data_IF_082773448440
#
_entry.id   IF_082773448440
#
_cell.length_a   1.000
_cell.length_b   1.000
_cell.length_c   1.000
_cell.angle_alpha   90.00
_cell.angle_beta   90.00
_cell.angle_gamma   90.00
#
_symmetry.space_group_name_H-M   'P 1'
#
loop_
_entity.id
_entity.type
_entity.pdbx_description
1 polymer ?
#
# COMPACT_ATOMS: atom_id res chain seq x y z
N UNK A 1 -16.86 14.30 3.39
CA UNK A 1 -15.97 15.58 4.11
C UNK A 1 -15.03 15.59 3.04
N UNK A 2 -14.14 16.76 2.79
CA UNK A 2 -14.03 17.14 1.47
C UNK A 2 -12.13 17.01 2.42
N UNK A 3 -10.82 15.81 2.01
CA UNK A 3 -9.72 16.23 2.50
C UNK A 3 -9.06 17.79 2.08
N UNK A 4 -9.61 18.53 1.40
CA UNK A 4 -9.07 19.68 0.98
C UNK A 4 -8.83 21.11 2.02
N UNK A 5 -8.00 19.90 3.39
CA UNK A 5 -7.35 20.82 4.63
C UNK A 5 -6.73 20.17 5.26
N UNK A 6 -5.55 20.21 3.91
CA UNK A 6 -4.11 19.63 4.80
C UNK A 6 -3.30 20.05 3.21
N UNK A 7 -3.45 21.23 2.91
CA UNK A 7 -2.96 22.87 2.41
C UNK A 7 -1.44 22.78 2.45
N UNK A 8 -1.15 22.78 3.49
CA UNK A 8 0.31 23.16 3.94
C UNK A 8 1.48 21.65 3.63
N UNK A 9 1.02 20.43 3.64
CA UNK A 9 1.75 18.93 3.87
C UNK A 9 1.80 19.05 2.64
N UNK A 10 0.94 19.20 1.28
CA UNK A 10 0.78 19.02 -0.16
C UNK A 10 1.50 20.14 -0.64
N UNK A 11 1.86 21.76 -0.60
CA UNK A 11 2.86 22.28 -1.09
C UNK A 11 3.47 22.14 -0.81
N UNK A 12 4.47 22.19 0.23
CA UNK A 12 5.72 21.19 0.83
C UNK A 12 5.99 20.33 0.38
N UNK A 13 5.45 19.64 -0.27
CA UNK A 13 5.88 18.04 -0.88
C UNK A 13 6.18 18.75 -1.98
N UNK A 14 4.93 19.34 -3.04
CA UNK A 14 5.01 19.56 -4.35
C UNK A 14 6.63 20.58 -4.10
N UNK A 15 6.48 21.57 -3.39
CA UNK A 15 7.75 22.63 -4.03
C UNK A 15 9.08 21.57 -3.77
N UNK A 16 9.09 21.00 -2.90
CA UNK A 16 10.07 20.21 -2.74
C UNK A 16 10.59 19.16 -3.67
N UNK A 17 9.33 18.79 -4.71
CA UNK A 17 9.68 17.67 -5.71
C UNK A 17 9.54 17.75 -7.46
N UNK A 18 8.78 19.56 -7.70
CA UNK A 18 8.57 19.76 -8.89
C UNK A 18 8.69 21.40 -8.99
N UNK A 19 9.70 21.85 -8.94
CA UNK A 19 10.24 23.22 -8.71
C UNK A 19 9.43 24.06 -10.36
N UNK A 20 8.65 24.53 -10.55
CA UNK A 20 7.84 24.89 -11.90
C UNK A 20 8.39 25.73 -12.66
N UNK A 21 8.81 25.57 -13.56
CA UNK A 21 8.78 26.22 -14.80
C UNK A 21 7.79 26.16 -15.92
N UNK A 22 7.24 27.80 -15.64
CA UNK A 22 6.00 27.71 -16.41
C UNK A 22 6.40 28.68 -17.68
N UNK A 23 6.42 27.79 -18.65
CA UNK A 23 6.09 27.92 -20.18
C UNK A 23 5.64 27.10 -21.17
N UNK A 24 4.53 26.52 -21.47
CA UNK A 24 3.98 26.10 -22.66
C UNK A 24 2.46 25.87 -22.20
N UNK A 25 1.82 25.59 -23.47
CA UNK A 25 0.18 25.39 -23.50
C UNK A 25 0.45 24.15 -22.77
N UNK A 26 -0.58 23.72 -21.90
CA UNK A 26 -0.72 22.40 -20.89
C UNK A 26 -1.28 21.15 -22.07
N UNK A 27 -0.78 19.94 -22.33
CA UNK A 27 -1.48 18.75 -22.50
C UNK A 27 -2.74 18.27 -21.46
N UNK A 28 -4.02 18.78 -21.86
CA UNK A 28 -4.97 18.09 -21.26
C UNK A 28 -5.10 16.48 -21.55
N UNK A 29 -3.64 15.86 -20.37
CA UNK A 29 -4.00 14.22 -19.92
C UNK A 29 -5.20 14.29 -19.05
N UNK A 30 -6.06 13.58 -19.10
CA UNK A 30 -6.63 13.29 -17.80
C UNK A 30 -6.55 11.93 -17.41
N UNK A 31 -5.51 11.31 -16.84
CA UNK A 31 -4.96 10.23 -16.03
C UNK A 31 -6.03 9.22 -15.40
N UNK A 32 -6.82 8.15 -15.86
CA UNK A 32 -7.74 7.23 -15.76
C UNK A 32 -7.54 6.65 -14.08
N UNK A 33 -5.92 6.82 -14.11
CA UNK A 33 -5.03 6.72 -12.70
C UNK A 33 -5.95 7.63 -11.70
N UNK A 34 -6.75 8.52 -12.02
CA UNK A 34 -7.14 9.34 -10.62
C UNK A 34 -8.03 8.77 -9.63
N UNK A 35 -9.27 7.96 -10.02
CA UNK A 35 -10.29 7.14 -9.60
C UNK A 35 -9.82 5.42 -8.74
N UNK A 36 -8.64 4.97 -9.23
CA UNK A 36 -8.11 4.15 -8.86
C UNK A 36 -7.79 3.55 -7.80
N UNK A 37 -6.85 5.29 -7.72
CA UNK A 37 -6.09 5.13 -6.32
C UNK A 37 -6.74 6.15 -5.08
N UNK A 38 -7.90 6.12 -5.15
CA UNK A 38 -9.18 6.66 -4.16
C UNK A 38 -9.56 4.93 -3.70
N UNK A 39 -9.32 3.94 -4.65
CA UNK A 39 -10.40 2.48 -4.41
C UNK A 39 -9.44 2.14 -3.58
N UNK A 40 -7.75 2.00 -3.82
CA UNK A 40 -7.07 1.42 -2.84
C UNK A 40 -6.73 2.03 -1.63
N UNK A 41 -6.59 3.18 -1.43
CA UNK A 41 -6.69 3.80 -0.45
C UNK A 41 -8.07 3.51 0.33
N UNK A 42 -8.65 3.50 0.14
CA UNK A 42 -9.99 2.56 0.92
C UNK A 42 -9.96 1.35 1.09
N UNK A 43 -9.41 0.53 0.28
CA UNK A 43 -9.18 -0.73 1.14
C UNK A 43 -8.26 -1.13 2.47
N UNK A 44 -7.19 0.13 2.07
CA UNK A 44 -6.51 -0.02 3.19
C UNK A 44 -7.03 0.48 4.28
N UNK A 45 -7.64 1.69 4.51
CA UNK A 45 -8.33 2.25 5.87
C UNK A 45 -9.27 0.97 5.72
N UNK A 46 -10.04 0.03 5.18
CA UNK A 46 -10.98 -1.06 5.83
C UNK A 46 -10.10 -2.30 6.61
N UNK A 47 -8.66 -2.35 5.86
CA UNK A 47 -7.67 -3.31 6.11
C UNK A 47 -7.26 -2.79 7.61
N UNK A 48 -6.73 -1.80 7.85
CA UNK A 48 -6.87 -1.47 9.17
C UNK A 48 -7.40 -1.66 10.13
N UNK A 49 -8.68 -0.95 9.40
CA UNK A 49 -9.67 -1.26 10.31
C UNK A 49 -9.99 -2.70 11.19
N UNK A 50 -9.93 -3.72 10.26
CA UNK A 50 -9.98 -5.03 10.70
C UNK A 50 -8.74 -5.42 11.36
N UNK A 51 -7.62 -4.68 11.29
CA UNK A 51 -6.90 -5.34 11.87
C UNK A 51 -6.83 -4.95 13.20
N UNK A 52 -7.27 -3.47 13.59
CA UNK A 52 -7.56 -2.96 14.49
C UNK A 52 -8.01 -3.74 15.72
N UNK A 53 -9.06 -4.45 15.91
CA UNK A 53 -9.57 -5.61 16.04
C UNK A 53 -8.49 -6.68 16.39
N UNK A 54 -8.02 -7.19 15.37
CA UNK A 54 -7.21 -8.49 15.81
C UNK A 54 -6.01 -7.82 16.48
N UNK A 55 -5.45 -6.68 16.85
CA UNK A 55 -4.33 -5.89 17.87
C UNK A 55 -4.63 -5.75 18.96
N UNK A 56 -6.02 -5.55 19.08
CA UNK A 56 -6.89 -5.28 20.79
C UNK A 56 -6.34 -6.63 21.27
N UNK A 57 -6.93 -8.16 20.61
CA UNK A 57 -7.24 -9.52 20.88
C UNK A 57 -5.89 -9.90 20.92
N UNK A 58 -4.72 -9.37 20.33
CA UNK A 58 -3.36 -10.01 20.65
C UNK A 58 -2.66 -9.16 21.43
N UNK A 59 -2.89 -8.08 22.22
CA UNK A 59 -2.19 -7.39 23.62
C UNK A 59 -2.87 -8.13 24.72
N UNK A 60 -3.78 -9.06 24.69
CA UNK A 60 -4.38 -9.50 25.80
C UNK A 60 -4.12 -10.85 25.87
N UNK A 61 -3.47 -11.47 24.33
CA UNK A 61 -2.83 -13.08 24.07
C UNK A 61 -1.49 -12.69 24.26
N UNK A 62 -0.67 -11.65 24.32
CA UNK A 62 0.25 -11.06 24.54
C UNK A 62 1.18 -12.07 25.63
N UNK A 63 0.68 -12.01 26.83
CA UNK A 63 1.05 -12.46 28.00
C UNK A 63 0.81 -14.04 27.70
N UNK A 64 0.31 -14.69 27.16
CA UNK A 64 -0.12 -15.93 26.60
C UNK A 64 0.96 -17.00 25.46
N UNK A 65 1.00 -16.26 24.54
CA UNK A 65 1.91 -16.17 23.16
C UNK A 65 2.33 -15.19 23.14
N UNK A 66 3.70 -14.82 23.09
CA UNK A 66 4.85 -13.87 22.95
C UNK A 66 5.05 -14.22 21.13
N UNK A 67 5.33 -15.08 21.26
CA UNK A 67 5.45 -15.72 19.42
C UNK A 67 4.74 -15.07 18.16
N UNK A 68 3.66 -15.14 18.67
CA UNK A 68 2.61 -14.14 17.44
C UNK A 68 2.82 -13.33 17.15
N UNK A 69 3.26 -12.17 18.25
CA UNK A 69 3.37 -10.97 18.80
C UNK A 69 4.29 -10.57 17.23
N UNK A 70 5.27 -11.22 16.88
CA UNK A 70 6.39 -10.67 15.98
C UNK A 70 5.65 -10.59 14.36
N UNK A 71 4.27 -11.73 14.32
CA UNK A 71 4.00 -11.79 13.14
C UNK A 71 2.60 -10.58 12.84
N UNK A 72 2.38 -9.88 13.72
CA UNK A 72 1.35 -9.05 13.98
C UNK A 72 2.08 -7.75 13.80
N UNK A 73 3.40 -7.55 14.47
CA UNK A 73 3.97 -6.54 14.31
C UNK A 73 4.37 -5.94 12.81
N UNK A 74 4.61 -7.11 12.30
CA UNK A 74 5.06 -6.76 10.67
C UNK A 74 3.94 -6.80 9.78
N UNK A 75 3.23 -7.60 10.03
CA UNK A 75 1.41 -7.10 9.96
C UNK A 75 0.76 -5.48 9.41
N UNK A 76 1.21 -5.42 10.79
CA UNK A 76 0.38 -3.40 10.86
C UNK A 76 1.64 -2.55 10.08
N UNK A 77 2.87 -2.94 10.52
CA UNK A 77 3.84 -2.33 9.59
C UNK A 77 3.73 -2.30 8.50
N UNK A 78 3.65 -2.90 7.25
CA UNK A 78 3.35 -3.53 6.25
C UNK A 78 1.42 -2.91 6.10
N UNK A 79 0.86 -2.49 6.53
CA UNK A 79 -0.60 -2.13 6.41
C UNK A 79 -0.54 -0.33 6.39
N UNK A 80 0.31 -0.03 6.93
CA UNK A 80 0.77 1.14 7.86
C UNK A 80 1.52 1.83 6.37
N UNK A 81 2.23 0.82 5.83
CA UNK A 81 3.63 1.36 4.47
C UNK A 81 2.41 1.57 3.82
N UNK A 82 1.65 0.16 3.88
CA UNK A 82 1.01 0.53 2.08
C UNK A 82 -0.29 1.78 1.72
N UNK A 83 -0.60 1.78 3.31
CA UNK A 83 -1.81 3.14 3.20
C UNK A 83 -1.06 4.68 3.45
N UNK A 84 0.62 4.56 3.83
CA UNK A 84 0.83 5.93 3.20
C UNK A 84 1.74 5.91 1.65
N UNK A 85 1.74 4.84 1.30
CA UNK A 85 2.03 4.49 -0.20
C UNK A 85 0.69 5.38 -1.15
N UNK A 86 -0.33 4.36 -0.67
CA UNK A 86 -1.83 4.93 -1.09
C UNK A 86 -1.99 6.10 -1.43
N UNK A 87 -1.83 7.18 0.45
CA UNK A 87 -2.28 8.17 0.68
C UNK A 87 -1.21 9.67 0.06
N UNK A 88 -0.12 8.81 -0.28
CA UNK A 88 1.01 10.17 -0.96
C UNK A 88 0.18 9.85 -2.85
N UNK A 89 0.15 9.18 -3.11
CA UNK A 89 -0.17 8.62 -4.59
C UNK A 89 -1.96 9.69 -4.64
N UNK A 90 -2.54 9.62 -3.35
CA UNK A 90 -4.45 10.65 -3.08
C UNK A 90 -3.82 11.96 -3.35
N UNK A 91 -2.44 11.93 -2.74
CA UNK A 91 -2.42 13.54 -2.75
C UNK A 91 -1.64 14.35 -3.34
N UNK A 92 -1.45 13.20 -4.78
CA UNK A 92 -0.39 14.26 -5.71
C UNK A 92 -1.83 14.18 -6.94
N UNK A 93 -2.97 13.54 -6.74
CA UNK A 93 -4.34 13.46 -7.52
C UNK A 93 -4.64 14.60 -8.04
N UNK A 94 -4.47 16.15 -7.93
CA UNK A 94 -5.35 17.10 -7.68
C UNK A 94 -4.78 18.52 -8.64
N UNK A 95 -4.24 18.00 -9.80
CA UNK A 95 -3.90 18.81 -10.86
C UNK A 95 -4.52 18.32 -12.04
N UNK A 96 -4.78 19.35 -12.92
CA UNK A 96 -5.33 18.97 -13.95
C UNK A 96 -4.34 19.38 -15.06
N UNK A 97 -3.34 19.72 -14.99
CA UNK A 97 -2.09 20.26 -15.86
C UNK A 97 -0.36 19.96 -15.15
N UNK A 98 -0.05 19.02 -15.68
CA UNK A 98 1.24 18.37 -15.05
C UNK A 98 2.28 19.05 -16.74
N UNK A 99 3.40 19.13 -16.30
CA UNK A 99 4.25 19.32 -17.69
C UNK A 99 5.23 18.17 -18.05
N UNK A 100 5.71 17.87 -18.75
CA UNK A 100 6.20 16.68 -18.99
C UNK A 100 7.36 16.27 -18.44
N UNK A 101 8.04 17.13 -17.59
CA UNK A 101 9.01 16.53 -17.00
C UNK A 101 8.73 16.35 -15.20
N UNK A 102 7.43 16.79 -14.69
CA UNK A 102 6.29 16.46 -13.78
C UNK A 102 5.95 15.00 -13.76
N UNK A 103 5.94 14.64 -15.17
CA UNK A 103 4.96 13.41 -15.35
C UNK A 103 5.75 12.15 -15.37
N UNK A 104 6.89 12.88 -16.07
CA UNK A 104 8.37 11.44 -16.27
C UNK A 104 8.43 10.93 -14.73
N UNK A 105 8.69 12.16 -13.87
CA UNK A 105 9.17 12.25 -12.38
C UNK A 105 8.23 11.34 -11.68
N UNK A 106 6.85 11.56 -11.85
CA UNK A 106 5.71 10.82 -11.10
C UNK A 106 5.28 10.06 -11.33
N UNK A 107 5.75 9.05 -12.57
CA UNK A 107 5.52 8.08 -13.23
C UNK A 107 6.71 7.29 -12.70
N UNK A 108 8.04 7.26 -12.76
CA UNK A 108 8.92 7.08 -12.01
C UNK A 108 9.30 6.89 -10.30
N UNK A 109 8.21 7.82 -9.80
CA UNK A 109 8.45 7.38 -8.51
C UNK A 109 6.96 6.42 -8.01
N UNK A 110 6.22 6.45 -9.23
CA UNK A 110 4.95 5.46 -9.23
C UNK A 110 5.47 3.78 -9.34
N UNK A 111 6.43 4.04 -10.32
CA UNK A 111 7.02 2.41 -10.65
C UNK A 111 7.65 2.09 -9.33
N UNK A 112 8.57 2.95 -8.52
CA UNK A 112 9.49 3.09 -7.43
C UNK A 112 8.62 2.73 -6.40
N UNK A 113 7.36 3.09 -5.99
CA UNK A 113 6.48 2.59 -4.81
C UNK A 113 6.18 1.64 -5.07
N UNK A 114 5.73 1.24 -6.18
CA UNK A 114 4.99 0.25 -6.65
C UNK A 114 5.44 -1.69 -5.81
N UNK A 115 6.97 -1.56 -6.95
CA UNK A 115 7.90 -2.00 -6.49
C UNK A 115 8.19 -2.34 -4.96
N UNK A 116 8.11 -1.19 -4.18
CA UNK A 116 8.55 -1.51 -2.85
C UNK A 116 7.65 -1.84 -2.31
N UNK A 117 6.17 -1.90 -2.34
CA UNK A 117 5.00 -2.01 -1.92
C UNK A 117 4.82 -4.00 -2.18
N UNK A 118 5.45 -4.09 -3.42
CA UNK A 118 5.23 -5.40 -4.10
C UNK A 118 6.16 -6.16 -2.86
N UNK A 119 7.81 -5.86 -2.84
CA UNK A 119 8.81 -6.54 -2.19
C UNK A 119 8.00 -6.58 -0.50
N UNK A 120 7.41 -5.65 0.66
CA UNK A 120 7.11 -5.10 1.56
C UNK A 120 5.82 -6.65 1.38
N UNK A 121 4.88 -6.60 0.58
CA UNK A 121 3.61 -7.63 0.94
C UNK A 121 4.36 -9.44 0.73
N UNK A 122 5.44 -9.40 -0.37
CA UNK A 122 5.90 -10.47 -0.64
C UNK A 122 6.41 -11.18 0.63
N UNK A 123 7.42 -10.33 0.89
CA UNK A 123 8.21 -10.30 2.35
C UNK A 123 7.24 -10.90 3.86
N UNK A 124 6.58 -10.08 3.58
CA UNK A 124 5.40 -10.14 5.04
C UNK A 124 4.67 -11.46 4.81
N UNK A 125 3.95 -11.95 3.85
CA UNK A 125 3.41 -13.27 3.58
C UNK A 125 4.16 -13.67 3.98
N UNK A 126 5.27 -14.40 3.27
CA UNK A 126 6.38 -15.37 3.47
C UNK A 126 7.03 -15.40 5.16
N UNK A 127 6.83 -14.38 5.59
CA UNK A 127 7.38 -14.11 6.99
C UNK A 127 6.29 -14.94 7.86
N UNK A 128 4.99 -14.56 7.39
CA UNK A 128 3.80 -14.74 8.63
C UNK A 128 3.39 -16.53 8.28
N UNK A 129 3.72 -16.70 7.16
CA UNK A 129 3.49 -18.12 6.90
C UNK A 129 4.43 -18.75 7.35
N UNK A 130 6.19 -18.84 7.11
CA UNK A 130 7.23 -19.66 7.89
C UNK A 130 7.22 -19.31 9.37
N UNK A 131 6.56 -18.00 10.15
CA UNK A 131 6.56 -17.87 11.44
C UNK A 131 5.34 -19.19 12.14
N UNK A 132 4.62 -18.67 11.45
CA UNK A 132 2.68 -19.80 12.00
C UNK A 132 3.19 -20.94 12.20
N UNK A 133 3.54 -21.47 11.36
CA UNK A 133 3.85 -22.76 10.60
C UNK A 133 4.62 -23.54 11.52
N UNK A 134 6.27 -22.61 12.30
CA UNK A 134 6.83 -23.06 13.36
C UNK A 134 6.38 -22.75 14.56
N UNK A 135 4.93 -22.33 14.83
CA UNK A 135 4.37 -21.72 16.25
C UNK A 135 3.22 -23.61 16.14
N UNK A 136 2.92 -23.32 14.87
CA UNK A 136 1.79 -24.63 14.88
C UNK A 136 2.12 -25.89 14.92
N UNK A 137 3.85 -26.48 14.52
CA UNK A 137 4.94 -27.61 14.27
C UNK A 137 5.52 -27.73 15.35
N UNK A 138 5.52 -26.63 16.53
CA UNK A 138 6.62 -26.55 17.83
C UNK A 138 6.51 -28.01 18.16
N UNK A 139 7.56 -28.68 18.87
CA UNK A 139 7.44 -29.78 19.69
C UNK A 139 7.73 -28.87 21.21
N UNK A 140 8.29 -27.69 21.44
CA UNK A 140 8.84 -27.29 22.31
C UNK A 140 7.13 -27.34 23.88
N UNK A 141 7.32 -27.56 24.55
CA UNK A 141 6.51 -27.66 24.94
C UNK A 141 5.92 -26.50 25.94
N UNK A 142 6.82 -25.23 26.12
CA UNK A 142 6.63 -24.20 26.95
C UNK A 142 5.49 -23.45 25.63
N UNK A 143 5.94 -23.24 24.12
CA UNK A 143 5.27 -23.11 22.93
C UNK A 143 4.10 -23.89 23.12
N UNK A 144 4.20 -24.71 22.73
CA UNK A 144 3.21 -25.89 22.70
C UNK A 144 1.85 -25.59 23.57
N UNK A 145 2.42 -25.43 24.71
CA UNK A 145 1.13 -24.99 26.30
C UNK A 145 0.30 -23.62 25.72
N UNK A 146 1.03 -22.54 25.37
CA UNK A 146 0.93 -21.54 25.63
C UNK A 146 0.02 -20.89 24.20
N UNK A 147 0.67 -21.70 23.34
CA UNK A 147 0.20 -20.75 21.40
C UNK A 147 -0.76 -21.91 20.84
N UNK A 148 -0.90 -22.80 21.60
CA UNK A 148 -1.80 -23.98 20.71
C UNK A 148 -3.67 -23.45 21.05
N UNK A 149 -3.70 -22.37 21.59
CA UNK A 149 -5.31 -22.38 21.97
C UNK A 149 -5.83 -21.93 20.38
N UNK A 150 -7.03 -22.21 20.57
CA UNK A 150 -8.02 -22.38 19.53
C UNK A 150 -7.77 -20.09 19.26
N UNK A 151 -7.97 -19.14 20.03
CA UNK A 151 -7.74 -18.11 20.06
C UNK A 151 -6.49 -17.61 19.43
N UNK A 152 -5.35 -18.19 19.68
CA UNK A 152 -4.01 -18.10 19.24
C UNK A 152 -4.11 -18.49 17.76
N UNK A 153 -4.20 -19.72 17.52
CA UNK A 153 -4.99 -19.82 15.57
C UNK A 153 -5.53 -18.98 14.98
N UNK A 154 -6.65 -18.94 15.48
CA UNK A 154 -7.45 -17.94 14.92
C UNK A 154 -6.89 -16.68 14.37
N UNK A 155 -6.12 -15.92 15.26
CA UNK A 155 -5.88 -14.39 15.16
C UNK A 155 -4.62 -15.10 13.88
N UNK A 156 -3.81 -16.04 14.14
CA UNK A 156 -2.86 -16.37 13.27
C UNK A 156 -3.44 -16.57 11.87
N UNK A 157 -4.47 -17.27 11.74
CA UNK A 157 -5.16 -17.32 10.35
C UNK A 157 -5.84 -16.03 9.58
N UNK A 158 -6.29 -15.38 10.77
CA UNK A 158 -6.66 -13.89 10.35
C UNK A 158 -6.02 -13.10 9.73
N UNK A 159 -4.29 -12.52 10.64
CA UNK A 159 -2.80 -12.24 10.02
C UNK A 159 -2.38 -12.75 8.55
N UNK A 160 -2.68 -14.28 8.29
CA UNK A 160 -2.88 -15.03 6.96
C UNK A 160 -3.72 -14.32 5.99
N UNK A 161 -4.74 -14.20 6.55
CA UNK A 161 -5.84 -13.77 5.91
C UNK A 161 -5.25 -11.70 5.43
N UNK A 162 -5.25 -11.31 6.29
CA UNK A 162 -4.95 -9.74 5.88
C UNK A 162 -3.86 -9.83 5.19
N UNK A 163 -2.67 -10.55 5.33
CA UNK A 163 -1.42 -10.09 4.88
C UNK A 163 -1.79 -10.62 2.86
N UNK A 164 -2.77 -11.71 2.87
CA UNK A 164 -2.75 -12.08 1.71
C UNK A 164 -3.77 -11.00 1.44
N UNK A 165 -4.38 -10.65 1.35
CA UNK A 165 -5.69 -9.78 1.31
C UNK A 165 -4.56 -8.13 0.19
N UNK A 166 -3.64 -8.16 1.08
CA UNK A 166 -2.87 -7.00 1.06
C UNK A 166 -2.20 -7.11 -0.57
N UNK A 167 -1.32 -8.37 -0.44
CA UNK A 167 -1.03 -8.73 -1.53
C UNK A 167 -1.58 -8.81 -2.87
N UNK A 168 -2.85 -9.26 -3.01
CA UNK A 168 -4.05 -9.61 -4.07
C UNK A 168 -4.32 -7.79 -4.05
N UNK A 169 -4.58 -6.76 -3.68
CA UNK A 169 -4.31 -5.63 -3.59
C UNK A 169 -3.50 -4.90 -4.58
N UNK A 170 -2.33 -5.61 -3.88
CA UNK A 170 -1.02 -4.60 -4.54
C UNK A 170 -0.88 -5.35 -5.70
N UNK A 171 -1.04 -6.38 -6.06
CA UNK A 171 -1.04 -7.09 -7.50
C UNK A 171 -2.17 -6.82 -8.44
N UNK A 172 -3.45 -6.08 -7.76
CA UNK A 172 -4.31 -5.49 -9.02
C UNK A 172 -3.76 -4.12 -9.20
N UNK A 173 -3.04 -3.33 -8.13
CA UNK A 173 -2.80 -2.15 -8.38
C UNK A 173 -1.67 -1.79 -8.99
N UNK A 174 -0.68 -2.80 -9.05
CA UNK A 174 0.25 -2.83 -10.10
C UNK A 174 0.20 -2.91 -11.46
N UNK A 175 -0.90 -4.25 -11.61
CA UNK A 175 -1.31 -4.09 -13.17
C UNK A 175 -2.13 -2.74 -13.79
N UNK A 176 -2.93 -2.87 -12.93
CA UNK A 176 -3.55 -1.19 -13.03
C UNK A 176 -2.47 -0.06 -13.18
N UNK A 177 -1.42 0.33 -12.55
CA UNK A 177 -0.92 1.22 -12.89
C UNK A 177 0.13 1.12 -14.19
N UNK A 178 0.13 -0.96 -14.80
CA UNK A 178 1.41 -0.56 -15.47
C UNK A 178 0.44 -0.35 -16.88
N UNK A 179 -1.11 -1.01 -16.88
CA UNK A 179 -1.80 -0.89 -17.98
C UNK A 179 -1.79 0.93 -18.49
N UNK A 180 -1.69 1.56 -17.44
CA UNK A 180 -2.23 3.02 -16.87
C UNK A 180 -0.83 3.77 -17.50
N UNK A 181 0.21 3.39 -17.74
CA UNK A 181 1.68 3.51 -18.45
C UNK A 181 1.41 3.35 -19.65
N UNK A 182 1.22 2.18 -20.16
CA UNK A 182 1.39 2.36 -21.57
C UNK A 182 0.07 2.88 -22.34
N UNK A 183 -1.05 2.82 -21.79
CA UNK A 183 -2.31 3.64 -22.14
C UNK A 183 -1.55 5.64 -22.61
N UNK A 184 -1.12 5.72 -21.40
CA UNK A 184 -0.07 7.17 -21.71
C UNK A 184 0.57 7.31 -22.38
N UNK A 185 1.46 6.41 -22.79
CA UNK A 185 2.75 6.11 -23.77
C UNK A 185 1.60 6.32 -25.74
N UNK A 186 1.12 5.65 -25.37
CA UNK A 186 0.38 5.64 -26.78
C UNK A 186 -0.59 7.01 -26.99
N UNK A 187 -1.11 7.60 -25.93
CA UNK A 187 -1.88 9.08 -26.21
C UNK A 187 -0.94 10.16 -26.39
N UNK A 188 0.42 9.91 -25.90
CA UNK A 188 1.45 11.08 -25.86
C UNK A 188 1.90 10.40 -27.60
N UNK A 189 2.50 9.69 -27.91
CA UNK A 189 2.51 9.10 -29.51
C UNK A 189 1.68 9.25 -30.10
N UNK A 190 0.35 9.23 -30.15
CA UNK A 190 -0.74 9.43 -31.11
C UNK A 190 -1.12 10.96 -30.87
N UNK A 191 -0.48 12.03 -30.08
CA UNK A 191 -0.80 14.01 -30.10
C UNK A 191 0.71 13.84 -30.92
N UNK A 192 1.82 13.54 -30.72
CA UNK A 192 2.82 13.96 -31.53
C UNK A 192 2.72 13.60 -32.80
N UNK A 193 2.39 12.68 -33.14
CA UNK A 193 2.08 12.15 -34.67
C UNK A 193 0.88 13.18 -35.20
N UNK A 194 -0.01 13.64 -34.65
CA UNK A 194 -1.23 15.13 -35.19
C UNK A 194 -0.97 16.11 -35.44
N UNK A 195 0.43 16.48 -34.41
CA UNK A 195 1.40 17.62 -34.46
C UNK A 195 2.36 17.31 -35.88
#
# INVERSE_FOLDING_TARGET
MSLRRISGLYEKIRLSLFRRKISGPAPLYKTPLRYIWSIFFYLDIFLIYIFVFSFFVSIILHQECFEIFSIIFFTATNLVLSFLIDFFFLLIKDEEVASEDEIILSTFLTILFCIVKICINVYTIYFSLIKSEKIIESIDINVKLRCHTSLAKALLLNCVIINSFSFIETYIESNLTFFTIIHFKSQVQTYETII
#
